data_IF_797070239295
#
_entry.id   IF_797070239295
#
_cell.length_a   1.000
_cell.length_b   1.000
_cell.length_c   1.000
_cell.angle_alpha   90.00
_cell.angle_beta   90.00
_cell.angle_gamma   90.00
#
_symmetry.space_group_name_H-M   'P 1'
#
loop_
_entity.id
_entity.type
_entity.pdbx_description
1 polymer ?
#
# COMPACT_ATOMS: atom_id res chain seq x y z
N UNK A 1 5.38 -5.41 10.12
CA UNK A 1 4.32 -4.25 9.43
C UNK A 1 4.02 -5.19 8.20
N UNK A 2 2.86 -5.77 7.69
CA UNK A 2 2.58 -6.58 6.50
C UNK A 2 1.61 -6.01 5.70
N UNK A 3 1.07 -5.07 6.10
CA UNK A 3 -0.65 -4.61 5.76
C UNK A 3 -0.53 -4.61 3.93
N UNK A 4 -1.60 -4.96 3.20
CA UNK A 4 -1.32 -4.85 1.57
C UNK A 4 -1.19 -3.27 1.72
N UNK A 5 -0.54 -3.18 0.26
CA UNK A 5 -0.10 -1.50 0.14
C UNK A 5 -1.76 -1.55 -0.45
N UNK A 6 -2.43 -2.09 -1.45
CA UNK A 6 -3.39 -1.87 -1.98
C UNK A 6 -4.87 -1.73 -1.29
N UNK A 7 -5.06 -2.22 -0.02
CA UNK A 7 -6.16 -2.50 0.05
C UNK A 7 -6.56 -2.80 1.55
N UNK A 8 -7.57 -2.64 2.39
CA UNK A 8 -7.25 -2.97 3.74
C UNK A 8 -7.31 -4.12 4.81
N UNK A 9 -7.15 -5.23 3.53
CA UNK A 9 -6.75 -6.75 3.64
C UNK A 9 -5.68 -6.75 5.27
N UNK A 10 -6.25 -7.69 6.25
CA UNK A 10 -5.35 -7.91 6.90
C UNK A 10 -4.44 -8.92 6.89
N UNK A 11 -3.47 -8.75 7.60
CA UNK A 11 -2.44 -9.79 7.06
C UNK A 11 -2.50 -11.23 7.13
N UNK A 12 -3.30 -12.01 7.79
CA UNK A 12 -3.93 -13.51 8.09
C UNK A 12 -4.76 -13.91 6.79
N UNK A 13 -5.50 -12.59 6.14
CA UNK A 13 -6.32 -12.82 4.91
C UNK A 13 -5.46 -12.37 3.17
N UNK A 14 -3.89 -12.02 3.71
CA UNK A 14 -3.82 -11.94 2.20
C UNK A 14 -3.15 -13.61 1.87
N UNK A 15 -3.82 -13.62 0.53
CA UNK A 15 -3.55 -14.74 -0.40
C UNK A 15 -5.10 -15.13 -0.36
N UNK A 16 -5.93 -15.08 0.25
CA UNK A 16 -7.48 -15.58 0.35
C UNK A 16 -7.97 -14.97 -0.56
N UNK A 17 -8.32 -16.17 -2.05
CA UNK A 17 -8.77 -15.39 -3.51
C UNK A 17 -10.19 -14.74 -3.26
N UNK A 18 -11.08 -15.85 -1.97
CA UNK A 18 -12.57 -15.14 -1.61
C UNK A 18 -12.61 -14.30 -0.76
N UNK A 19 -11.19 -13.46 -0.48
CA UNK A 19 -11.23 -12.38 0.49
C UNK A 19 -11.42 -11.22 -0.94
N UNK A 20 -12.82 -10.65 -1.07
CA UNK A 20 -12.33 -9.37 -1.99
C UNK A 20 -12.70 -8.36 -1.53
N UNK A 21 -11.62 -7.72 -1.89
CA UNK A 21 -11.99 -6.36 -0.88
C UNK A 21 -11.47 -4.90 -1.75
N UNK A 22 -12.13 -4.20 -1.33
CA UNK A 22 -12.09 -2.35 -2.38
C UNK A 22 -10.70 -2.05 -2.13
N UNK A 23 -9.97 -1.41 -3.16
CA UNK A 23 -8.96 -0.71 -2.90
C UNK A 23 -9.13 0.66 -1.48
N UNK A 24 -8.16 1.32 -0.98
CA UNK A 24 -8.07 1.97 -0.19
C UNK A 24 -8.81 3.35 -0.13
N UNK A 25 -9.71 3.89 0.35
CA UNK A 25 -10.47 4.79 0.31
C UNK A 25 -9.30 5.59 -0.29
N UNK A 26 -9.28 6.47 -1.24
CA UNK A 26 -8.18 7.76 -1.70
C UNK A 26 -8.69 9.02 -0.91
N UNK A 27 -9.63 9.35 -0.73
CA UNK A 27 -10.19 10.60 -0.19
C UNK A 27 -9.78 10.64 1.35
N UNK A 28 -10.08 9.73 1.94
CA UNK A 28 -9.66 9.20 3.32
C UNK A 28 -7.76 9.61 3.95
N UNK A 29 -7.34 8.69 2.50
CA UNK A 29 -6.13 8.83 2.64
C UNK A 29 -5.51 10.05 1.80
N UNK A 30 -5.63 11.10 1.09
CA UNK A 30 -5.39 12.80 0.82
C UNK A 30 -5.46 13.36 1.74
N UNK A 31 -6.91 13.19 2.70
CA UNK A 31 -7.35 13.84 4.00
C UNK A 31 -6.26 13.82 5.23
N UNK A 32 -5.11 12.69 4.81
CA UNK A 32 -4.42 11.86 5.76
C UNK A 32 -3.16 12.79 5.52
N UNK A 33 -2.93 12.47 4.60
CA UNK A 33 -1.38 12.50 3.81
C UNK A 33 -1.54 14.66 4.11
N UNK A 34 -2.31 15.24 3.81
CA UNK A 34 -2.65 16.70 3.96
C UNK A 34 -2.15 17.19 5.25
N UNK A 35 -2.58 16.22 6.37
CA UNK A 35 -1.84 16.50 7.87
C UNK A 35 0.08 16.27 7.95
N UNK A 36 0.81 15.88 7.05
CA UNK A 36 1.64 15.74 6.92
C UNK A 36 2.74 17.23 7.51
N UNK A 37 2.52 18.28 7.02
CA UNK A 37 3.13 19.44 7.69
C UNK A 37 2.91 20.25 9.21
N UNK A 38 2.04 19.04 9.21
CA UNK A 38 1.37 19.04 10.79
C UNK A 38 2.39 18.21 11.98
N UNK A 39 1.69 17.64 13.09
CA UNK A 39 2.34 17.23 14.37
C UNK A 39 3.01 15.66 13.90
N UNK A 40 4.55 15.44 13.86
CA UNK A 40 4.39 14.27 13.38
C UNK A 40 4.25 13.12 13.66
N UNK A 41 3.72 13.42 15.10
CA UNK A 41 2.98 11.76 15.93
C UNK A 41 1.72 11.86 15.57
N UNK A 42 1.16 12.46 15.60
CA UNK A 42 -0.57 13.02 15.22
C UNK A 42 -0.28 12.27 13.47
N UNK A 43 0.34 12.78 12.69
CA UNK A 43 0.50 12.34 11.31
C UNK A 43 0.70 10.96 11.20
N UNK A 44 1.45 10.55 12.00
CA UNK A 44 2.13 8.82 11.99
C UNK A 44 1.12 7.91 12.87
N UNK A 45 -0.12 8.58 13.75
CA UNK A 45 -0.80 7.82 13.92
C UNK A 45 -2.23 8.14 13.08
N UNK A 46 -2.47 9.04 12.28
CA UNK A 46 -3.78 9.14 11.46
C UNK A 46 -2.99 8.47 10.09
N UNK A 47 -1.99 7.66 10.01
CA UNK A 47 -1.24 6.88 8.81
C UNK A 47 -1.74 5.90 9.47
N UNK A 48 -1.66 5.30 10.07
CA UNK A 48 -1.44 4.08 11.33
C UNK A 48 -2.80 3.55 11.09
N UNK A 49 -4.05 4.88 11.86
CA UNK A 49 -4.98 4.65 11.73
C UNK A 49 -6.10 4.86 10.07
N UNK A 50 -5.50 5.09 9.25
CA UNK A 50 -6.08 4.71 7.27
C UNK A 50 -4.74 3.89 6.76
N UNK A 51 -4.18 3.04 7.99
CA UNK A 51 -3.71 1.65 7.30
C UNK A 51 -2.77 1.73 6.38
N UNK A 52 -2.14 3.30 6.14
CA UNK A 52 -1.26 3.80 4.85
C UNK A 52 0.08 3.80 5.92
N UNK A 53 1.69 4.15 4.85
CA UNK A 53 2.62 4.47 5.52
C UNK A 53 2.67 5.96 5.14
N UNK A 54 2.86 6.47 6.59
CA UNK A 54 3.93 8.18 6.59
C UNK A 54 4.66 8.51 5.66
N UNK A 55 4.22 8.75 4.40
CA UNK A 55 5.01 9.54 3.15
C UNK A 55 4.71 10.90 3.07
N UNK A 56 5.82 11.51 3.71
CA UNK A 56 5.39 13.21 3.56
C UNK A 56 5.52 13.18 1.77
N UNK A 57 4.81 14.38 1.14
CA UNK A 57 4.66 14.46 -0.49
C UNK A 57 4.59 13.52 -1.01
N UNK A 58 3.94 12.33 -0.92
CA UNK A 58 3.61 11.72 -2.10
C UNK A 58 3.68 12.22 -3.21
N UNK A 59 4.49 11.77 -4.65
CA UNK A 59 4.34 12.75 -5.85
C UNK A 59 3.25 12.63 -6.61
N UNK A 60 2.05 12.13 -6.15
CA UNK A 60 0.60 11.77 -6.90
C UNK A 60 -0.22 12.37 -5.70
N UNK A 61 0.18 12.95 -4.92
CA UNK A 61 -0.80 13.74 -3.75
C UNK A 61 -2.07 14.68 -4.54
N UNK A 62 -0.87 15.49 -5.48
CA UNK A 62 -1.90 16.26 -6.68
C UNK A 62 -2.61 15.83 -7.87
N UNK A 63 -2.67 14.37 -7.99
CA UNK A 63 -3.89 13.68 -9.21
C UNK A 63 -4.91 13.01 -8.13
N UNK A 64 -6.04 13.79 -7.99
CA UNK A 64 -7.12 13.50 -6.91
C UNK A 64 -7.96 12.39 -7.94
N UNK A 65 -8.02 12.24 -8.88
CA UNK A 65 -8.48 11.60 -9.40
C UNK A 65 -7.76 9.96 -10.14
N UNK A 66 -6.84 10.05 -9.63
CA UNK A 66 -6.04 9.06 -10.30
C UNK A 66 -6.03 8.08 -8.56
N UNK A 67 -6.64 6.78 -9.12
CA UNK A 67 -6.60 6.11 -7.43
C UNK A 67 -4.97 5.04 -7.86
N UNK A 68 -4.57 5.76 -7.07
CA UNK A 68 -2.71 5.16 -7.19
C UNK A 68 -2.47 3.63 -6.62
N UNK A 69 -3.83 3.51 -5.84
CA UNK A 69 -3.75 1.36 -5.12
C UNK A 69 -4.32 0.93 -6.26
N UNK A 70 -5.15 1.45 -7.72
CA UNK A 70 -4.90 0.40 -8.66
C UNK A 70 -4.38 0.25 -9.85
N UNK A 71 -2.97 1.48 -9.14
CA UNK A 71 -2.58 1.13 -10.46
C UNK A 71 -0.50 0.25 -9.89
N UNK A 72 -0.75 0.23 -8.45
CA UNK A 72 0.26 -1.16 -7.71
C UNK A 72 0.13 -2.40 -8.02
N UNK A 73 0.70 -2.28 -9.07
CA UNK A 73 0.82 -4.18 -9.62
C UNK A 73 1.29 -4.95 -8.66
N UNK A 74 0.56 -6.52 -8.86
CA UNK A 74 1.00 -7.26 -7.92
C UNK A 74 2.45 -7.55 -8.43
N UNK A 75 3.33 -7.40 -7.47
CA UNK A 75 4.62 -8.23 -8.34
C UNK A 75 4.69 -9.40 -8.28
N UNK A 76 3.81 -9.94 -8.78
CA UNK A 76 3.89 -11.73 -9.24
C UNK A 76 5.91 -11.79 -10.33
N UNK A 77 5.43 -10.85 -11.45
CA UNK A 77 6.20 -11.24 -11.99
C UNK A 77 7.70 -11.32 -11.49
N UNK A 78 8.39 -10.24 -10.62
CA UNK A 78 9.39 -9.86 -10.02
C UNK A 78 10.11 -10.88 -9.03
N UNK A 79 8.32 -11.51 -8.70
CA UNK A 79 8.81 -12.52 -7.12
C UNK A 79 8.84 -14.12 -7.72
N UNK A 80 8.10 -13.91 -9.24
CA UNK A 80 8.11 -15.54 -9.80
C UNK A 80 9.90 -15.55 -10.49
N UNK A 81 10.53 -14.45 -11.26
CA UNK A 81 11.83 -14.21 -11.49
C UNK A 81 12.52 -14.46 -10.32
N UNK A 82 12.68 -13.95 -9.21
CA UNK A 82 13.52 -14.01 -8.27
C UNK A 82 13.33 -15.58 -7.69
N UNK A 83 12.07 -16.40 -7.61
CA UNK A 83 11.86 -17.41 -7.20
C UNK A 83 12.54 -18.44 -8.54
N UNK A 84 12.57 -17.96 -9.80
CA UNK A 84 12.94 -19.12 -10.67
C UNK A 84 14.56 -18.80 -10.42
N UNK A 85 15.14 -17.71 -10.51
CA UNK A 85 16.36 -17.30 -10.21
C UNK A 85 16.92 -18.11 -9.09
N UNK A 86 16.91 -18.00 -8.05
CA UNK A 86 17.05 -18.88 -6.77
C UNK A 86 17.07 -20.56 -7.08
N UNK A 87 16.13 -20.59 -7.31
CA UNK A 87 16.60 -22.28 -7.86
C UNK A 87 17.37 -22.76 -9.09
N UNK A 88 17.28 -21.43 -9.75
CA UNK A 88 18.42 -22.28 -11.30
C UNK A 88 19.89 -21.40 -10.52
N UNK A 89 20.44 -21.01 -9.42
CA UNK A 89 21.56 -20.69 -8.78
C UNK A 89 22.04 -21.56 -7.96
N UNK A 90 21.18 -22.15 -7.28
CA UNK A 90 21.50 -23.08 -6.13
C UNK A 90 21.79 -24.22 -6.56
N UNK A 91 22.05 -24.41 -7.98
CA UNK A 91 22.48 -25.96 -8.14
C UNK A 91 24.20 -25.89 -8.62
#
# INVERSE_FOLDING_TARGET
WGECPTCPASPDELGNLEALYEPRDLTAVLDTLAKSDGDATDFTRACIEAGIKPIHHPFWEDLPFVNIYLSITPDILHQLFQGVIKHVVSW
#
